data_IF_813685541493
#
_entry.id   IF_813685541493
#
_cell.length_a   1.000
_cell.length_b   1.000
_cell.length_c   1.000
_cell.angle_alpha   90.00
_cell.angle_beta   90.00
_cell.angle_gamma   90.00
#
_symmetry.space_group_name_H-M   'P 1'
#
loop_
_entity.id
_entity.type
_entity.pdbx_description
1 polymer ?
#
# COMPACT_ATOMS: atom_id res chain seq x y z
N UNK A 1 6.73 -23.42 -8.44
CA UNK A 1 7.46 -22.48 -8.50
C UNK A 1 6.17 -21.96 -7.44
N UNK A 2 6.79 -20.81 -6.71
CA UNK A 2 5.93 -20.17 -5.94
C UNK A 2 5.63 -18.98 -6.53
N UNK A 3 4.80 -18.00 -6.62
CA UNK A 3 4.27 -16.74 -7.53
C UNK A 3 4.33 -15.76 -6.38
N UNK A 4 5.83 -14.58 -6.77
CA UNK A 4 5.83 -13.74 -5.92
C UNK A 4 5.03 -12.50 -6.56
N UNK A 5 4.91 -11.26 -5.95
CA UNK A 5 3.90 -10.50 -5.97
C UNK A 5 5.38 -9.77 -6.37
N UNK A 6 4.84 -8.50 -7.44
CA UNK A 6 5.88 -7.32 -7.91
C UNK A 6 4.76 -6.44 -7.70
N UNK A 7 5.76 -5.06 -7.25
CA UNK A 7 5.34 -3.92 -6.69
C UNK A 7 4.90 -3.07 -8.07
N UNK A 8 4.24 -2.41 -8.74
CA UNK A 8 3.98 -2.30 -9.83
C UNK A 8 4.48 -0.84 -10.06
N UNK A 9 4.59 -0.03 -8.23
CA UNK A 9 5.24 1.12 -8.65
C UNK A 9 6.54 0.91 -9.14
N UNK A 10 7.31 0.27 -8.79
CA UNK A 10 8.73 -0.16 -8.96
C UNK A 10 8.84 -0.81 -10.26
N UNK A 11 8.29 -1.51 -10.87
CA UNK A 11 7.98 -1.80 -11.99
C UNK A 11 7.91 -0.71 -12.92
N UNK A 12 6.65 0.46 -12.92
CA UNK A 12 6.47 1.26 -13.90
C UNK A 12 7.44 2.45 -13.86
N UNK A 13 8.41 2.68 -12.35
CA UNK A 13 9.57 3.43 -12.53
C UNK A 13 11.04 2.90 -13.47
N UNK A 14 11.01 1.71 -13.12
CA UNK A 14 11.78 1.06 -13.92
C UNK A 14 11.77 1.45 -15.22
N UNK A 15 10.79 1.26 -15.96
CA UNK A 15 10.48 1.59 -17.37
C UNK A 15 9.97 2.74 -17.65
N UNK A 16 10.85 3.95 -17.01
CA UNK A 16 10.69 5.11 -17.12
C UNK A 16 9.17 6.07 -17.06
N UNK A 17 8.21 5.15 -16.47
CA UNK A 17 6.96 5.53 -16.33
C UNK A 17 6.72 6.45 -14.45
N UNK A 18 5.69 6.98 -14.67
CA UNK A 18 5.44 6.97 -13.29
C UNK A 18 4.17 6.41 -12.79
N UNK A 19 4.55 5.88 -11.19
CA UNK A 19 3.15 5.31 -10.67
C UNK A 19 2.12 6.07 -10.55
N UNK A 20 0.94 5.57 -11.37
CA UNK A 20 -0.14 5.90 -10.88
C UNK A 20 -0.98 6.00 -9.79
N UNK A 21 -1.73 6.21 -8.73
CA UNK A 21 -2.17 5.61 -7.63
C UNK A 21 -3.24 6.26 -7.24
N UNK A 22 -4.36 5.86 -6.37
CA UNK A 22 -5.41 6.56 -5.63
C UNK A 22 -5.54 6.67 -4.31
N UNK A 23 -5.39 7.27 -3.20
CA UNK A 23 -5.34 7.65 -2.07
C UNK A 23 -7.10 7.23 -1.43
N UNK A 24 -7.07 6.26 -0.25
CA UNK A 24 -8.50 5.89 0.19
C UNK A 24 -7.97 6.14 1.76
N UNK A 25 -9.10 6.98 2.46
CA UNK A 25 -9.14 7.56 4.06
C UNK A 25 -9.98 6.43 4.60
N UNK A 26 -10.57 5.55 3.60
CA UNK A 26 -11.56 4.95 4.71
C UNK A 26 -11.86 3.46 3.67
N UNK A 27 -12.33 2.04 4.25
CA UNK A 27 -12.60 1.13 3.34
C UNK A 27 -13.51 1.32 2.92
N UNK A 28 -13.04 0.97 1.00
CA UNK A 28 -14.24 0.85 0.10
C UNK A 28 -13.43 -0.13 -0.77
N UNK A 29 -13.88 -0.94 -0.73
CA UNK A 29 -13.35 -2.57 -1.63
C UNK A 29 -13.62 -2.13 -3.10
N UNK A 30 -15.28 -1.85 -3.40
CA UNK A 30 -15.72 -1.24 -4.49
C UNK A 30 -15.12 -0.23 -5.59
N UNK A 31 -14.65 0.57 -4.52
CA UNK A 31 -13.38 1.64 -5.29
C UNK A 31 -12.30 1.33 -5.98
N UNK A 32 -11.72 -0.11 -5.02
CA UNK A 32 -10.59 -0.65 -5.50
C UNK A 32 -10.79 -1.58 -6.99
N UNK A 33 -12.43 -2.28 -6.76
CA UNK A 33 -12.74 -2.81 -7.87
C UNK A 33 -12.88 -1.96 -9.42
N UNK A 34 -13.18 -0.87 -9.23
CA UNK A 34 -13.74 0.29 -9.87
C UNK A 34 -12.22 0.58 -10.39
N UNK A 35 -11.42 1.03 -9.79
CA UNK A 35 -9.91 1.66 -9.90
C UNK A 35 -9.19 0.68 -11.06
N UNK A 36 -9.51 -0.62 -10.48
CA UNK A 36 -8.98 -2.07 -11.02
C UNK A 36 -9.39 -2.12 -12.62
N UNK A 37 -10.87 -2.19 -12.37
CA UNK A 37 -11.65 -2.21 -13.85
C UNK A 37 -10.92 -1.18 -14.62
N UNK A 38 -11.09 0.33 -14.76
CA UNK A 38 -10.64 1.50 -15.28
C UNK A 38 -9.15 0.65 -15.57
N UNK A 39 -8.10 0.45 -15.01
CA UNK A 39 -6.94 0.27 -15.44
C UNK A 39 -6.34 1.58 -15.79
N UNK A 40 -5.11 1.44 -15.81
CA UNK A 40 -3.93 2.42 -16.20
C UNK A 40 -3.35 2.97 -14.28
N UNK A 41 -3.92 2.53 -13.45
CA UNK A 41 -3.65 2.68 -12.13
C UNK A 41 -2.29 1.37 -11.61
N UNK A 42 -1.25 2.01 -10.58
CA UNK A 42 -0.11 1.03 -10.39
C UNK A 42 -0.55 0.36 -9.30
N UNK A 43 -1.38 1.17 -8.22
CA UNK A 43 -1.31 0.89 -6.77
C UNK A 43 -2.42 1.84 -6.40
N UNK A 44 -3.04 1.65 -4.88
CA UNK A 44 -3.67 2.10 -3.96
C UNK A 44 -2.57 2.17 -2.77
N UNK A 45 -3.25 3.75 -2.43
CA UNK A 45 -2.69 4.02 -1.17
C UNK A 45 -3.53 3.97 -0.18
N UNK A 46 -3.48 3.48 1.12
CA UNK A 46 -4.39 3.46 2.29
C UNK A 46 -3.32 4.25 3.60
N UNK A 47 -4.38 5.58 3.79
CA UNK A 47 -3.82 6.10 4.75
C UNK A 47 -4.43 5.72 6.34
N UNK A 48 -3.22 4.69 6.84
CA UNK A 48 -3.41 4.22 7.77
C UNK A 48 -3.50 5.40 8.98
N UNK A 49 -2.88 6.13 9.00
CA UNK A 49 -3.07 7.10 10.23
C UNK A 49 -3.95 7.70 11.00
N UNK A 50 -4.68 8.40 9.50
CA UNK A 50 -5.99 8.86 9.88
C UNK A 50 -6.94 8.70 9.49
N UNK A 51 -6.96 7.35 8.60
CA UNK A 51 -8.07 6.80 8.11
C UNK A 51 -8.55 5.55 8.60
N UNK A 52 -10.28 5.15 8.63
CA UNK A 52 -11.18 4.19 9.36
C UNK A 52 -10.50 3.15 9.13
N UNK A 53 -9.20 2.31 8.76
CA UNK A 53 -9.00 1.05 8.55
C UNK A 53 -8.88 0.41 10.17
N UNK A 54 -9.59 -0.61 9.96
CA UNK A 54 -9.25 -2.04 11.00
C UNK A 54 -8.15 -2.93 10.32
N UNK A 55 -7.63 -4.24 11.10
CA UNK A 55 -7.20 -5.35 10.75
C UNK A 55 -7.92 -6.17 9.46
N UNK A 56 -9.78 -5.55 9.56
CA UNK A 56 -9.64 -6.89 8.35
C UNK A 56 -10.30 -5.96 6.99
N UNK A 57 -10.24 -4.78 7.33
CA UNK A 57 -10.18 -4.18 5.84
C UNK A 57 -8.90 -3.61 5.19
N UNK A 58 -7.74 -4.02 6.10
CA UNK A 58 -6.30 -3.78 5.62
C UNK A 58 -6.61 -5.03 4.58
N UNK A 59 -6.68 -5.84 5.25
CA UNK A 59 -6.87 -7.47 4.47
C UNK A 59 -7.84 -7.81 3.49
N UNK A 60 -9.14 -6.87 3.27
CA UNK A 60 -9.90 -7.11 2.32
C UNK A 60 -9.87 -6.17 1.24
N UNK A 61 -9.31 -4.89 1.52
CA UNK A 61 -8.52 -3.95 0.35
C UNK A 61 -7.41 -4.46 -0.44
N UNK A 62 -6.39 -5.31 0.29
CA UNK A 62 -5.27 -5.84 -0.61
C UNK A 62 -5.75 -6.89 -1.65
N UNK A 63 -6.66 -7.80 -0.97
CA UNK A 63 -7.24 -9.01 -1.44
C UNK A 63 -7.71 -8.71 -2.90
N UNK A 64 -8.59 -7.33 -2.76
CA UNK A 64 -9.19 -6.59 -3.77
C UNK A 64 -8.25 -5.58 -4.74
N UNK A 65 -7.35 -5.45 -4.40
CA UNK A 65 -6.34 -4.63 -4.95
C UNK A 65 -5.14 -5.86 -5.75
N UNK A 66 -5.26 -7.17 -5.13
CA UNK A 66 -4.49 -8.39 -5.74
C UNK A 66 -4.75 -8.55 -6.87
N UNK A 67 -6.70 -9.16 -6.89
CA UNK A 67 -7.60 -9.44 -8.10
C UNK A 67 -7.09 -8.46 -9.00
N UNK A 68 -6.86 -7.48 -8.78
CA UNK A 68 -6.52 -6.44 -10.04
C UNK A 68 -5.69 -5.96 -10.11
N UNK A 69 -4.42 -6.64 -9.58
CA UNK A 69 -3.05 -6.34 -9.60
C UNK A 69 -2.50 -4.96 -9.51
N UNK A 70 -3.04 -4.58 -8.73
CA UNK A 70 -2.67 -3.19 -7.96
C UNK A 70 -1.90 -3.42 -7.10
N UNK A 71 -0.75 -2.54 -6.84
CA UNK A 71 -0.14 -3.06 -5.43
C UNK A 71 -0.75 -1.90 -3.87
N UNK A 72 -0.43 -2.48 -3.06
CA UNK A 72 -0.84 -1.70 -1.96
C UNK A 72 0.20 -1.00 -1.24
N UNK A 73 0.08 -0.01 -0.93
CA UNK A 73 1.10 0.81 -0.12
C UNK A 73 0.18 1.40 1.06
N UNK A 74 0.78 1.87 2.05
CA UNK A 74 0.30 2.35 2.98
C UNK A 74 1.11 3.19 3.98
N UNK A 75 0.48 4.34 4.23
CA UNK A 75 1.21 5.25 5.91
C UNK A 75 0.92 4.28 7.06
N UNK A 76 1.39 4.41 7.78
CA UNK A 76 1.16 3.58 8.90
C UNK A 76 0.79 4.30 10.20
N UNK A 77 0.43 4.35 10.96
CA UNK A 77 0.29 5.14 12.47
C UNK A 77 1.43 5.44 13.13
N UNK A 78 2.14 4.25 13.02
CA UNK A 78 3.83 4.51 13.60
C UNK A 78 5.19 3.57 13.13
N UNK A 79 5.69 4.08 13.33
CA UNK A 79 7.31 3.81 12.73
C UNK A 79 8.10 2.76 13.23
N UNK A 80 7.18 1.91 14.15
CA UNK A 80 7.53 1.02 15.19
C UNK A 80 7.30 -0.54 14.63
N UNK A 81 8.51 -1.46 14.55
CA UNK A 81 8.77 -2.75 13.82
C UNK A 81 6.90 -3.46 13.86
N UNK A 82 7.07 -3.29 14.90
CA UNK A 82 5.69 -4.33 15.43
C UNK A 82 4.35 -3.62 13.81
N UNK A 83 4.25 -2.28 14.04
CA UNK A 83 3.48 -1.57 13.20
C UNK A 83 3.53 -2.17 11.94
N UNK A 84 4.71 -1.62 11.16
CA UNK A 84 5.07 -1.76 9.80
C UNK A 84 5.19 -3.14 9.96
N UNK A 85 5.99 -4.47 10.71
CA UNK A 85 5.13 -5.94 10.54
C UNK A 85 3.46 -6.05 10.08
N UNK A 86 3.18 -5.32 10.79
CA UNK A 86 1.51 -5.96 10.75
C UNK A 86 1.27 -5.42 9.65
N UNK A 87 0.97 -4.08 8.95
CA UNK A 87 0.92 -3.97 7.79
C UNK A 87 1.45 -4.77 6.91
N UNK A 88 2.72 -5.23 6.80
CA UNK A 88 3.43 -6.22 5.70
C UNK A 88 3.41 -7.94 5.31
N UNK A 89 2.43 -8.09 6.82
CA UNK A 89 1.88 -9.61 7.00
C UNK A 89 0.89 -9.81 5.82
N UNK A 90 -0.05 -8.22 6.33
CA UNK A 90 -1.10 -8.16 5.59
C UNK A 90 -1.26 -8.12 3.85
N UNK A 91 -0.16 -8.15 3.16
CA UNK A 91 0.03 -7.90 2.05
C UNK A 91 0.29 -6.36 1.39
N UNK A 92 0.53 -5.47 2.41
CA UNK A 92 0.93 -4.31 2.23
C UNK A 92 2.54 -4.76 1.14
N UNK A 93 2.69 -3.64 0.34
CA UNK A 93 4.58 -3.84 -0.14
C UNK A 93 5.21 -2.63 -0.03
N UNK A 94 4.56 -1.68 -0.19
CA UNK A 94 5.20 -0.69 0.69
C UNK A 94 4.43 -0.09 1.99
N UNK A 95 5.49 0.64 2.69
CA UNK A 95 5.30 1.65 3.55
C UNK A 95 6.01 3.10 3.65
N UNK A 96 4.91 3.84 3.97
CA UNK A 96 4.93 5.07 4.06
C UNK A 96 4.83 5.97 5.66
N UNK A 97 6.48 5.85 6.16
CA UNK A 97 6.54 6.35 7.88
C UNK A 97 5.48 7.73 7.93
N UNK A 98 4.92 7.62 9.03
CA UNK A 98 4.47 9.00 9.13
C UNK A 98 5.39 10.16 9.94
N UNK A 99 5.51 11.35 10.10
CA UNK A 99 6.70 12.00 10.65
C UNK A 99 7.72 11.94 10.80
N UNK A 100 8.77 11.58 9.89
CA UNK A 100 9.87 11.89 9.64
C UNK A 100 10.57 13.00 9.47
N UNK A 101 11.42 13.23 10.38
CA UNK A 101 12.23 14.85 10.27
C UNK A 101 13.62 14.44 10.60
N UNK A 102 13.76 13.00 10.75
CA UNK A 102 15.70 12.82 10.82
C UNK A 102 15.96 11.81 10.28
N UNK A 103 17.62 11.49 9.86
CA UNK A 103 17.92 10.51 9.21
C UNK A 103 17.85 8.80 10.10
N UNK A 104 17.99 9.15 11.29
CA UNK A 104 17.69 8.06 12.25
C UNK A 104 16.35 7.16 12.18
N UNK A 105 15.21 8.65 11.96
CA UNK A 105 13.62 7.95 11.71
C UNK A 105 13.48 7.20 10.49
N UNK A 106 14.12 7.92 9.40
CA UNK A 106 14.47 7.25 8.15
C UNK A 106 14.63 5.56 8.27
N UNK A 107 15.89 5.60 8.94
CA UNK A 107 16.55 4.64 9.05
C UNK A 107 15.54 2.98 9.82
N UNK A 108 14.78 3.42 10.51
CA UNK A 108 13.45 2.53 11.07
C UNK A 108 12.45 2.08 9.83
N UNK A 109 12.86 2.58 8.93
CA UNK A 109 11.54 2.19 7.76
C UNK A 109 12.39 1.07 6.82
N UNK A 110 13.34 1.57 6.58
CA UNK A 110 14.08 0.78 5.91
C UNK A 110 15.45 1.89 5.07
#
# INVERSE_FOLDING_TARGET
MAYIRKNNIRSANKAGKKGIGVAFSWPTIEGVEIIGLLGGFTHIYLDGEHGAFGPNEIDDMCRMADAHNLTVIARVPTIDSWMINYYLDRGVLGIIGPHIDTPEEAKKIG
#
